data_IF_268985557559
#
_entry.id   IF_268985557559
#
_cell.length_a   1.000
_cell.length_b   1.000
_cell.length_c   1.000
_cell.angle_alpha   90.00
_cell.angle_beta   90.00
_cell.angle_gamma   90.00
#
_symmetry.space_group_name_H-M   'P 1'
#
loop_
_entity.id
_entity.type
_entity.pdbx_description
1 polymer ?
#
# COMPACT_ATOMS: atom_id res chain seq x y z
N UNK A 1 1.75 34.82 -7.51
CA UNK A 1 2.31 33.61 -8.19
C UNK A 1 3.57 33.16 -6.66
N UNK A 2 4.63 34.40 -7.34
CA UNK A 2 5.53 34.17 -6.36
C UNK A 2 6.34 33.67 -5.11
N UNK A 3 4.57 33.41 -4.24
CA UNK A 3 4.73 32.82 -3.12
C UNK A 3 4.17 31.45 -3.38
N UNK A 4 3.28 31.10 -4.38
CA UNK A 4 3.50 29.14 -5.10
C UNK A 4 4.96 29.02 -5.50
N UNK A 5 5.38 29.87 -6.24
CA UNK A 5 6.91 29.31 -6.97
C UNK A 5 7.75 29.00 -5.40
N UNK A 6 7.80 30.14 -4.56
CA UNK A 6 8.81 30.39 -3.54
C UNK A 6 8.76 28.35 -2.57
N UNK A 7 7.38 28.69 -2.35
CA UNK A 7 6.85 27.06 -1.88
C UNK A 7 7.66 25.76 -2.54
N UNK A 8 7.09 25.89 -3.69
CA UNK A 8 7.91 24.87 -4.37
C UNK A 8 9.45 24.60 -4.37
N UNK A 9 9.95 25.65 -4.21
CA UNK A 9 11.42 26.04 -4.39
C UNK A 9 11.64 25.13 -2.57
N UNK A 10 11.28 25.78 -1.86
CA UNK A 10 11.69 25.43 -0.22
C UNK A 10 11.67 23.75 -0.47
N UNK A 11 10.38 23.44 -0.62
CA UNK A 11 9.71 22.10 -0.91
C UNK A 11 11.26 21.06 -1.84
N UNK A 12 11.66 21.53 -3.21
CA UNK A 12 12.41 20.74 -3.62
C UNK A 12 14.16 21.17 -3.26
N UNK A 13 14.29 21.66 -2.44
CA UNK A 13 15.61 22.11 -1.79
C UNK A 13 15.34 21.29 -0.56
N UNK A 14 14.36 21.03 0.29
CA UNK A 14 14.20 20.58 1.48
C UNK A 14 14.55 18.78 1.30
N UNK A 15 13.62 18.14 -0.09
CA UNK A 15 13.91 16.98 -0.76
C UNK A 15 15.71 16.65 -1.18
N UNK A 16 15.65 17.53 -1.67
CA UNK A 16 17.36 17.79 -2.38
C UNK A 16 18.71 17.77 -1.37
N UNK A 17 18.24 18.63 -0.03
CA UNK A 17 18.71 18.20 0.92
C UNK A 17 18.69 17.21 1.65
N UNK A 18 17.98 16.29 2.04
CA UNK A 18 17.28 15.22 2.81
C UNK A 18 18.05 14.16 1.89
N UNK A 19 18.29 13.83 0.26
CA UNK A 19 19.02 13.14 -0.63
C UNK A 19 20.37 12.90 -0.53
N UNK A 20 21.32 14.28 -0.15
CA UNK A 20 22.15 14.34 -0.49
C UNK A 20 22.86 14.27 1.03
N UNK A 21 22.05 14.56 2.32
CA UNK A 21 23.02 14.69 3.49
C UNK A 21 22.57 13.04 4.51
N UNK A 22 21.30 12.53 3.85
CA UNK A 22 21.06 11.27 4.91
C UNK A 22 20.83 9.88 3.85
N UNK A 23 21.72 10.14 3.03
CA UNK A 23 21.25 8.92 1.77
C UNK A 23 20.87 7.68 2.95
N UNK A 24 21.84 7.56 3.91
CA UNK A 24 21.70 6.38 4.24
C UNK A 24 20.41 6.19 5.42
N UNK A 25 19.75 7.04 5.50
CA UNK A 25 17.94 6.79 5.99
C UNK A 25 17.30 6.82 4.96
N UNK A 26 17.53 7.17 4.01
CA UNK A 26 16.92 7.79 2.46
C UNK A 26 16.97 6.07 1.87
N UNK A 27 18.11 5.49 1.82
CA UNK A 27 18.19 3.67 1.35
C UNK A 27 17.36 3.05 2.55
N UNK A 28 17.17 3.19 3.92
CA UNK A 28 16.64 2.45 5.36
C UNK A 28 15.06 2.84 4.72
N UNK A 29 14.71 4.15 4.34
CA UNK A 29 13.37 3.89 4.44
C UNK A 29 12.48 3.36 2.97
N UNK A 30 13.31 3.55 1.96
CA UNK A 30 12.78 2.67 0.85
C UNK A 30 12.99 1.38 1.19
N UNK A 31 14.01 0.74 1.88
CA UNK A 31 13.93 -0.49 2.51
C UNK A 31 13.12 -1.53 3.18
N UNK A 32 12.45 -0.54 4.02
CA UNK A 32 11.57 -0.35 4.81
C UNK A 32 10.02 -0.86 3.85
N UNK A 33 9.92 0.09 3.06
CA UNK A 33 8.87 -0.17 2.14
C UNK A 33 8.85 -0.93 1.22
N UNK A 34 10.27 -1.77 0.88
CA UNK A 34 10.14 -3.00 0.17
C UNK A 34 10.33 -3.91 0.69
N UNK A 35 10.50 -3.72 2.05
CA UNK A 35 10.40 -5.14 2.51
C UNK A 35 8.89 -5.42 3.24
N UNK A 36 7.69 -3.91 3.26
CA UNK A 36 6.55 -4.06 3.75
C UNK A 36 5.81 -4.52 2.31
N UNK A 37 5.77 -4.24 0.87
CA UNK A 37 5.95 -5.26 -0.33
C UNK A 37 6.01 -6.51 -0.39
N UNK A 38 7.53 -7.42 0.08
CA UNK A 38 7.72 -8.30 -0.19
C UNK A 38 6.80 -9.14 1.51
N UNK A 39 5.78 -8.78 2.24
CA UNK A 39 5.17 -9.34 3.46
C UNK A 39 4.01 -9.36 2.47
N UNK A 40 3.38 -8.50 1.65
CA UNK A 40 2.47 -8.44 0.78
C UNK A 40 2.16 -9.34 0.28
N UNK A 41 3.55 -9.68 -0.88
CA UNK A 41 3.56 -10.71 -2.08
C UNK A 41 3.64 -12.45 -0.77
N UNK A 42 4.18 -12.17 0.60
CA UNK A 42 3.81 -13.46 1.10
C UNK A 42 2.61 -14.07 1.61
N UNK A 43 1.79 -12.54 2.52
CA UNK A 43 0.56 -12.77 2.33
C UNK A 43 -0.45 -13.15 1.28
N UNK A 44 -0.19 -12.92 0.26
CA UNK A 44 -0.78 -13.10 -0.93
C UNK A 44 -0.75 -14.68 -1.47
N UNK A 45 0.58 -15.22 -1.57
CA UNK A 45 0.53 -16.31 -1.43
C UNK A 45 -0.20 -17.56 -0.60
N UNK A 46 0.21 -17.26 0.82
CA UNK A 46 -0.62 -17.90 1.90
C UNK A 46 -2.33 -18.06 1.73
N UNK A 47 -2.39 -16.56 1.32
CA UNK A 47 -4.08 -16.37 0.95
C UNK A 47 -4.42 -17.77 0.09
N UNK A 48 -3.60 -17.42 -1.28
CA UNK A 48 -3.94 -18.48 -2.19
C UNK A 48 -3.64 -20.42 -2.24
N UNK A 49 -2.90 -20.41 -1.15
CA UNK A 49 -2.56 -21.86 -0.63
C UNK A 49 -3.60 -22.04 0.02
N UNK A 50 -4.50 -21.23 1.16
CA UNK A 50 -5.48 -21.87 2.25
C UNK A 50 -6.69 -21.63 1.16
N UNK A 51 -6.74 -20.95 -0.02
CA UNK A 51 -8.02 -21.46 -1.17
C UNK A 51 -7.83 -22.06 -2.31
N UNK A 52 -6.53 -23.02 -1.99
CA UNK A 52 -6.02 -24.61 -2.80
C UNK A 52 -5.46 -24.16 -4.05
N UNK A 53 -5.19 -23.08 -4.12
CA UNK A 53 -4.34 -22.69 -5.53
C UNK A 53 -2.77 -22.49 -4.68
N UNK A 54 -1.75 -23.03 -6.06
CA UNK A 54 -0.43 -23.28 -6.16
C UNK A 54 0.18 -22.37 -7.36
N UNK A 55 0.37 -21.21 -6.87
CA UNK A 55 0.51 -20.36 -7.76
C UNK A 55 2.29 -20.00 -8.35
N UNK A 56 2.61 -19.65 -8.96
CA UNK A 56 4.24 -19.82 -9.28
C UNK A 56 4.71 -18.64 -8.89
N UNK A 57 5.96 -18.66 -8.44
CA UNK A 57 6.34 -17.05 -7.70
C UNK A 57 6.20 -15.74 -8.77
N UNK A 58 6.15 -16.15 -10.14
CA UNK A 58 6.31 -14.94 -11.14
C UNK A 58 4.91 -14.78 -11.37
N UNK A 59 3.88 -15.33 -10.87
CA UNK A 59 2.51 -14.97 -10.92
C UNK A 59 2.15 -14.06 -9.52
N UNK A 60 2.28 -14.70 -8.82
CA UNK A 60 2.66 -13.71 -7.53
C UNK A 60 3.06 -12.45 -7.59
N UNK A 61 4.57 -12.03 -7.74
CA UNK A 61 5.12 -11.37 -8.44
C UNK A 61 4.02 -10.29 -9.25
N UNK A 62 3.68 -10.80 -10.40
CA UNK A 62 2.83 -10.00 -11.43
C UNK A 62 1.44 -9.60 -10.16
N UNK A 63 0.55 -10.26 -10.12
CA UNK A 63 -0.48 -9.96 -9.31
C UNK A 63 -0.35 -8.84 -8.38
N UNK A 64 0.55 -8.95 -7.49
CA UNK A 64 1.18 -7.93 -6.48
C UNK A 64 1.06 -6.84 -7.27
N UNK A 65 2.51 -6.57 -8.33
CA UNK A 65 2.50 -5.51 -8.97
C UNK A 65 1.82 -4.73 -9.50
N UNK A 66 1.01 -5.38 -10.21
CA UNK A 66 -0.64 -4.95 -10.58
C UNK A 66 -1.20 -4.29 -9.75
N UNK A 67 -1.49 -4.88 -8.38
CA UNK A 67 -2.43 -4.70 -7.32
C UNK A 67 -1.91 -3.37 -7.01
N UNK A 68 -0.47 -3.44 -6.73
CA UNK A 68 0.19 -1.96 -6.56
C UNK A 68 -0.09 -0.98 -7.47
N UNK A 69 -0.32 -1.27 -9.08
CA UNK A 69 -0.43 -0.14 -9.65
C UNK A 69 -2.04 0.49 -9.57
N UNK A 70 -2.85 -0.66 -9.54
CA UNK A 70 -4.33 -0.42 -9.21
C UNK A 70 -4.26 0.22 -8.00
N UNK A 71 -3.54 0.59 -7.02
CA UNK A 71 -3.72 1.00 -6.23
C UNK A 71 -2.81 2.42 -6.16
N UNK A 72 -2.15 2.85 -6.98
CA UNK A 72 -1.49 3.72 -7.58
C UNK A 72 -2.45 4.89 -7.97
N UNK A 73 -3.16 3.90 -9.35
CA UNK A 73 -4.16 4.52 -9.86
C UNK A 73 -5.28 5.37 -9.42
N UNK A 74 -5.90 4.29 -8.45
CA UNK A 74 -6.88 4.95 -7.52
C UNK A 74 -6.46 5.87 -6.16
N UNK A 75 -5.56 6.37 -6.46
CA UNK A 75 -5.35 7.33 -5.03
C UNK A 75 -6.67 8.14 -4.71
N UNK A 76 -7.14 8.72 -5.72
CA UNK A 76 -8.61 9.79 -5.86
C UNK A 76 -9.57 9.02 -5.93
N UNK A 77 -9.80 7.80 -5.12
CA UNK A 77 -11.00 7.08 -4.70
C UNK A 77 -10.48 6.79 -2.94
N UNK A 78 -11.42 7.09 -2.37
CA UNK A 78 -11.40 6.86 -0.64
C UNK A 78 -11.53 5.13 -0.56
N UNK A 79 -10.55 4.86 0.38
CA UNK A 79 -9.83 3.28 0.58
C UNK A 79 -10.16 2.66 -0.57
N UNK A 80 -10.13 3.20 -2.57
CA UNK A 80 -10.24 2.53 -3.19
C UNK A 80 -11.27 1.48 -3.57
N UNK A 81 -12.03 1.81 -3.14
CA UNK A 81 -13.56 1.02 -3.03
C UNK A 81 -13.83 1.11 -4.76
N UNK A 82 -13.92 -0.77 -4.95
CA UNK A 82 -14.90 -0.47 -6.15
C UNK A 82 -13.33 -1.41 -7.20
N UNK A 83 -12.57 -0.53 -7.09
CA UNK A 83 -11.27 0.21 -8.05
C UNK A 83 -10.11 -1.71 -7.29
N UNK A 84 -10.08 -1.81 -6.53
CA UNK A 84 -9.38 -2.55 -5.68
C UNK A 84 -9.83 -4.02 -6.46
N UNK A 85 -11.45 -4.29 -6.10
CA UNK A 85 -12.12 -5.38 -6.23
C UNK A 85 -12.20 -5.81 -7.68
N UNK A 86 -12.37 -4.45 -8.45
CA UNK A 86 -12.59 -4.84 -9.99
C UNK A 86 -11.11 -5.18 -10.39
N UNK A 87 -9.84 -4.30 -9.78
CA UNK A 87 -8.99 -4.41 -10.26
C UNK A 87 -8.19 -5.43 -10.14
N UNK A 88 -8.58 -6.39 -9.24
CA UNK A 88 -7.59 -7.68 -8.40
C UNK A 88 -9.15 -8.98 -9.42
N UNK A 89 -10.33 -9.12 -9.41
CA UNK A 89 -11.02 -9.72 -10.90
C UNK A 89 -10.24 -9.60 -11.79
N UNK A 90 -10.15 -8.24 -12.54
CA UNK A 90 -9.45 -8.46 -14.06
C UNK A 90 -7.53 -8.83 -13.70
N UNK A 91 -7.29 -8.60 -12.97
CA UNK A 91 -5.81 -9.16 -13.07
C UNK A 91 -5.87 -10.69 -12.75
N UNK A 92 -6.47 -11.45 -12.08
CA UNK A 92 -6.94 -12.65 -11.95
C UNK A 92 -7.28 -13.23 -13.45
N UNK A 93 -8.43 -12.93 -13.60
CA UNK A 93 -9.02 -13.14 -15.08
C UNK A 93 -8.11 -13.50 -16.26
N UNK A 94 -7.69 -12.01 -16.01
CA UNK A 94 -6.13 -11.94 -16.82
C UNK A 94 -5.85 -12.97 -17.29
N UNK A 95 -4.97 -13.97 -15.92
CA UNK A 95 -3.57 -14.59 -15.62
C UNK A 95 -4.57 -16.28 -16.18
N UNK A 96 -6.16 -16.43 -16.75
CA UNK A 96 -6.83 -17.33 -16.74
C UNK A 96 -7.82 -18.02 -15.55
N UNK A 97 -7.70 -17.51 -14.40
CA UNK A 97 -7.54 -17.65 -13.39
C UNK A 97 -9.67 -17.62 -12.75
N UNK A 98 -9.48 -18.08 -11.91
CA UNK A 98 -11.44 -17.29 -11.59
C UNK A 98 -11.95 -16.17 -11.09
N UNK A 99 -12.43 -14.92 -11.51
CA UNK A 99 -12.44 -13.87 -11.33
C UNK A 99 -13.13 -13.60 -9.92
N UNK A 100 -13.70 -15.04 -9.73
CA UNK A 100 -14.43 -14.84 -7.88
C UNK A 100 -13.40 -15.48 -7.12
N UNK A 101 -12.02 -15.59 -7.64
CA UNK A 101 -10.95 -16.07 -6.68
C UNK A 101 -9.95 -14.64 -6.63
N UNK A 102 -9.91 -13.71 -7.29
CA UNK A 102 -9.73 -12.43 -7.08
C UNK A 102 -10.54 -11.38 -6.28
N UNK A 103 -11.82 -11.61 -6.58
CA UNK A 103 -12.64 -11.20 -5.51
C UNK A 103 -12.58 -11.19 -4.35
N UNK A 104 -12.42 -12.42 -3.76
CA UNK A 104 -12.12 -13.41 -2.50
C UNK A 104 -10.91 -12.72 -2.24
N UNK A 105 -9.47 -12.81 -2.61
CA UNK A 105 -8.25 -12.42 -2.35
C UNK A 105 -8.63 -11.05 -2.33
N UNK A 106 -9.48 -10.01 -2.82
CA UNK A 106 -9.53 -8.68 -2.44
C UNK A 106 -10.35 -8.23 -0.93
N UNK A 107 -11.52 -9.25 -0.50
CA UNK A 107 -12.00 -9.42 0.64
C UNK A 107 -11.38 -9.90 1.25
N UNK A 108 -10.02 -10.66 1.34
CA UNK A 108 -9.26 -11.15 2.59
C UNK A 108 -7.83 -9.63 3.10
N UNK A 109 -7.52 -9.09 1.62
CA UNK A 109 -7.03 -7.94 2.16
C UNK A 109 -8.20 -6.83 2.90
N UNK A 110 -8.95 -6.66 2.64
CA UNK A 110 -9.81 -5.57 3.10
C UNK A 110 -10.29 -5.99 4.49
N UNK A 111 -10.19 -6.93 5.00
CA UNK A 111 -10.43 -7.44 6.14
C UNK A 111 -9.37 -7.10 7.51
N UNK A 112 -8.08 -7.47 6.86
CA UNK A 112 -6.77 -6.95 7.46
C UNK A 112 -6.57 -5.92 7.31
N UNK A 113 -7.27 -4.98 6.40
CA UNK A 113 -6.60 -3.84 6.45
C UNK A 113 -7.52 -2.78 7.60
N UNK A 114 -8.56 -2.95 7.52
CA UNK A 114 -9.69 -3.00 8.67
C UNK A 114 -8.66 -3.22 10.04
N UNK A 115 -8.43 -4.39 10.11
CA UNK A 115 -8.22 -5.01 11.50
C UNK A 115 -6.50 -4.05 11.66
N UNK A 116 -5.78 -3.64 10.88
CA UNK A 116 -4.64 -2.55 11.38
C UNK A 116 -5.05 -1.45 11.53
N UNK A 117 -5.86 -0.57 10.69
CA UNK A 117 -6.74 0.74 11.13
C UNK A 117 -6.89 0.81 12.33
N UNK A 118 -8.10 -0.34 13.21
CA UNK A 118 -8.77 -0.35 14.36
C UNK A 118 -7.58 -0.41 15.08
N UNK A 119 -6.67 -1.36 14.73
CA UNK A 119 -5.82 -1.30 16.06
C UNK A 119 -4.87 -0.29 15.77
N UNK A 120 -4.48 0.78 14.81
CA UNK A 120 -3.83 1.97 14.88
C UNK A 120 -4.53 3.09 15.97
N UNK A 121 -5.58 2.79 15.24
CA UNK A 121 -6.75 3.47 16.12
C UNK A 121 -6.98 3.13 17.64
N UNK A 122 -6.84 2.15 18.03
CA UNK A 122 -7.00 1.88 19.34
C UNK A 122 -5.88 2.24 20.04
N UNK A 123 -4.30 2.06 19.48
CA UNK A 123 -3.07 2.72 20.12
C UNK A 123 -2.96 4.03 19.95
N UNK A 124 -3.67 4.56 19.14
CA UNK A 124 -3.63 6.66 19.24
C UNK A 124 -4.40 6.95 19.83
N UNK A 125 -5.87 6.27 20.41
CA UNK A 125 -6.47 6.76 21.11
C UNK A 125 -5.72 6.87 22.95
N UNK A 126 -5.26 4.68 22.76
CA UNK A 126 -4.85 5.18 24.23
C UNK A 126 -3.52 5.86 24.46
N UNK A 127 -2.75 6.71 23.38
CA UNK A 127 -1.97 7.15 23.80
C UNK A 127 -1.89 8.84 23.47
N UNK A 128 -2.74 9.56 22.69
CA UNK A 128 -2.99 10.61 23.01
C UNK A 128 -4.17 11.68 21.97
N UNK A 129 -5.39 11.52 22.11
CA UNK A 129 -6.46 12.56 22.42
C UNK A 129 -6.10 13.69 23.05
N UNK A 130 -4.84 13.92 23.81
CA UNK A 130 -4.81 15.10 24.54
C UNK A 130 -4.13 16.14 23.10
N UNK A 131 -4.62 16.90 22.31
CA UNK A 131 -3.73 17.85 21.86
C UNK A 131 -3.38 19.20 22.27
N UNK A 132 -1.83 19.12 22.71
CA UNK A 132 -0.88 20.05 23.49
C UNK A 132 -1.26 21.23 23.22
N UNK A 133 -1.61 21.95 24.10
CA UNK A 133 -2.50 23.18 24.23
C UNK A 133 -1.29 24.30 23.83
N UNK A 134 -1.09 24.54 22.62
CA UNK A 134 -0.01 25.69 22.51
C UNK A 134 -0.36 26.89 22.99
N UNK A 135 0.80 27.35 23.96
CA UNK A 135 0.62 28.60 24.22
C UNK A 135 0.89 29.91 23.49
#
# INVERSE_FOLDING_TARGET
>A
MDIFINKVEILDQGISYYYKNDILRATISVSYAFIGWLIGLAELYVTLYFLGYNLSLTDLWLIEAAAQLVRSASFFIPLSIGAQEGGLLLIFTALGMPGTLGVTVSFIRRIKEILWVSLGLAIGWGTSFHPEKSK
#
